data_IF_016293059695
#
_entry.id   IF_016293059695
#
_cell.length_a   1.000
_cell.length_b   1.000
_cell.length_c   1.000
_cell.angle_alpha   90.00
_cell.angle_beta   90.00
_cell.angle_gamma   90.00
#
_symmetry.space_group_name_H-M   'P 1'
#
loop_
_entity.id
_entity.type
_entity.pdbx_description
1 polymer ?
#
# COMPACT_ATOMS: atom_id res chain seq x y z
N UNK A 1 9.77 -17.10 12.42
CA UNK A 1 9.48 -15.89 12.32
C UNK A 1 8.15 -15.67 11.55
N UNK A 2 7.25 -15.03 12.66
CA UNK A 2 5.95 -15.00 12.40
C UNK A 2 5.73 -14.37 11.20
N UNK A 3 4.63 -15.52 10.30
CA UNK A 3 3.89 -15.20 8.93
C UNK A 3 3.08 -13.90 9.34
N UNK A 4 3.58 -12.48 9.09
CA UNK A 4 2.73 -11.46 8.37
C UNK A 4 2.56 -11.53 7.24
N UNK A 5 3.05 -13.10 6.32
CA UNK A 5 3.33 -12.39 4.56
C UNK A 5 1.63 -12.56 4.34
N UNK A 6 0.67 -12.39 5.08
CA UNK A 6 -1.03 -11.95 4.51
C UNK A 6 -1.14 -10.51 4.61
N UNK A 7 -0.26 -9.59 5.11
CA UNK A 7 -0.35 -8.40 5.52
C UNK A 7 0.04 -7.27 5.19
N UNK A 8 0.67 -7.31 3.66
CA UNK A 8 1.60 -6.28 3.16
C UNK A 8 1.04 -4.95 3.12
N UNK A 9 -0.49 -4.68 3.04
CA UNK A 9 -1.17 -3.55 3.02
C UNK A 9 -1.65 -3.24 4.27
N UNK A 10 -1.92 -3.58 5.55
CA UNK A 10 -2.54 -3.73 6.71
C UNK A 10 -2.44 -2.87 7.34
N UNK A 11 -1.11 -2.13 7.37
CA UNK A 11 -0.07 -0.88 7.99
C UNK A 11 -0.99 0.42 6.85
N UNK A 12 -0.58 0.50 5.69
CA UNK A 12 -1.47 1.00 4.55
C UNK A 12 -2.44 1.88 5.26
N UNK A 13 -3.62 0.70 5.07
CA UNK A 13 -4.56 0.30 5.59
C UNK A 13 -5.43 1.58 6.82
N UNK A 14 -3.91 1.20 7.28
CA UNK A 14 -4.18 1.37 9.04
C UNK A 14 -4.31 3.14 8.83
N UNK A 15 -3.11 3.74 8.30
CA UNK A 15 -2.80 4.69 8.43
C UNK A 15 -3.33 5.76 7.36
N UNK A 16 -3.52 5.47 5.94
CA UNK A 16 -4.24 6.02 4.79
C UNK A 16 -3.18 6.65 4.38
N UNK A 17 -1.74 6.03 4.59
CA UNK A 17 -0.50 6.07 3.92
C UNK A 17 -0.21 4.86 3.02
N UNK A 18 0.86 5.44 1.85
CA UNK A 18 1.67 4.63 1.58
C UNK A 18 3.01 4.34 2.07
N UNK A 19 3.57 4.32 3.39
CA UNK A 19 4.93 4.09 4.19
C UNK A 19 6.30 3.48 3.70
N UNK A 20 5.65 2.66 2.13
CA UNK A 20 6.99 2.02 1.93
C UNK A 20 6.93 2.26 -0.04
N UNK A 21 6.55 3.25 0.04
CA UNK A 21 6.04 3.59 -1.81
C UNK A 21 5.72 2.32 -2.78
N UNK A 22 4.74 1.33 -1.97
CA UNK A 22 4.70 -0.02 -2.90
C UNK A 22 3.95 0.35 -3.90
N UNK A 23 3.81 -0.14 -5.14
CA UNK A 23 3.32 -0.09 -6.43
C UNK A 23 2.04 -0.44 -6.16
N UNK A 24 1.80 -1.12 -5.76
CA UNK A 24 -0.28 -1.37 -5.46
C UNK A 24 -0.50 -1.37 -3.81
N UNK A 25 -0.02 -0.25 -3.26
CA UNK A 25 -0.99 -0.24 -2.15
C UNK A 25 -2.19 0.58 -2.42
N UNK A 26 -3.12 0.23 -1.34
CA UNK A 26 -4.43 0.63 -1.99
C UNK A 26 -4.96 2.82 -1.71
N UNK A 27 -3.62 3.36 -1.31
CA UNK A 27 -3.35 4.87 -1.19
C UNK A 27 -2.61 5.35 -2.61
N UNK A 28 -2.25 4.64 -3.54
CA UNK A 28 -1.69 5.22 -4.63
C UNK A 28 -2.50 5.82 -5.86
N UNK A 29 -2.57 7.27 -5.56
CA UNK A 29 -3.82 7.52 -6.29
C UNK A 29 -2.36 7.90 -7.65
N UNK A 30 -2.17 7.96 -8.85
CA UNK A 30 -1.44 8.14 -9.80
C UNK A 30 -2.31 9.59 -10.22
N UNK A 31 -1.55 10.64 -10.20
CA UNK A 31 -1.82 12.04 -10.75
C UNK A 31 -1.60 12.41 -12.05
N UNK A 32 -1.85 10.74 -12.70
CA UNK A 32 -2.03 10.84 -14.32
C UNK A 32 -3.00 9.76 -14.72
N UNK A 33 -3.92 9.75 -15.52
CA UNK A 33 -4.75 9.18 -16.05
C UNK A 33 -4.16 7.99 -16.65
N UNK A 34 -4.82 6.53 -16.36
CA UNK A 34 -4.07 5.73 -17.49
C UNK A 34 -3.98 5.85 -18.84
N UNK A 35 -3.13 6.41 -19.14
CA UNK A 35 -2.78 6.82 -20.67
C UNK A 35 -1.25 7.18 -21.00
#
# INVERSE_FOLDING_TARGET
MSNRISAKHKIDRRLGVNLWGRPKSPFNKREYAPG
#
